data_IF_038802793426
#
_entry.id   IF_038802793426
#
_cell.length_a   1.000
_cell.length_b   1.000
_cell.length_c   1.000
_cell.angle_alpha   90.00
_cell.angle_beta   90.00
_cell.angle_gamma   90.00
#
_symmetry.space_group_name_H-M   'P 1'
#
loop_
_entity.id
_entity.type
_entity.pdbx_description
1 polymer ?
#
# COMPACT_ATOMS: atom_id res chain seq x y z
N UNK A 1 6.65 -4.30 -7.84
CA UNK A 1 7.64 -4.46 -7.55
C UNK A 1 8.29 -3.14 -7.07
N UNK A 2 8.74 -2.76 -5.88
CA UNK A 2 9.21 -1.40 -5.53
C UNK A 2 10.33 -1.23 -6.68
N UNK A 3 10.44 0.05 -6.88
CA UNK A 3 12.12 0.32 -7.73
C UNK A 3 13.19 0.07 -7.24
N UNK A 4 14.26 -0.17 -7.54
CA UNK A 4 15.22 -0.21 -6.85
C UNK A 4 15.87 1.42 -5.85
N UNK A 5 15.69 1.49 -4.51
CA UNK A 5 15.91 2.32 -3.94
C UNK A 5 17.34 3.23 -4.03
N UNK A 6 16.87 4.64 -4.71
CA UNK A 6 18.22 5.51 -5.39
C UNK A 6 19.06 5.15 -4.71
N UNK A 7 18.89 5.27 -3.00
CA UNK A 7 19.99 5.79 -2.28
C UNK A 7 21.03 4.29 -1.94
N UNK A 8 20.72 2.65 -2.12
CA UNK A 8 21.11 1.71 -1.75
C UNK A 8 22.63 1.66 -2.21
N UNK A 9 22.78 1.80 -3.26
CA UNK A 9 24.63 2.36 -3.45
C UNK A 9 25.02 2.92 -2.92
N UNK A 10 24.28 4.05 -2.41
CA UNK A 10 25.17 5.25 -1.55
C UNK A 10 25.59 4.87 -0.19
N UNK A 11 24.37 3.38 0.60
CA UNK A 11 24.71 3.26 1.98
C UNK A 11 25.80 2.32 1.89
N UNK A 12 25.74 1.54 0.62
CA UNK A 12 26.73 0.31 0.48
C UNK A 12 28.13 1.38 0.25
N UNK A 13 28.21 1.80 -0.36
CA UNK A 13 29.51 2.71 -0.39
C UNK A 13 30.09 3.53 0.70
N UNK A 14 28.92 4.17 1.68
CA UNK A 14 29.01 4.49 3.02
C UNK A 14 29.61 3.53 3.73
N UNK A 15 29.02 2.18 3.91
CA UNK A 15 29.40 1.32 5.01
C UNK A 15 30.48 0.62 4.46
N UNK A 16 31.17 0.37 3.18
CA UNK A 16 32.94 -0.13 2.78
C UNK A 16 33.44 1.47 3.02
N UNK A 17 33.71 2.12 3.06
CA UNK A 17 34.46 3.37 3.83
C UNK A 17 34.88 3.46 4.98
N UNK A 18 33.75 2.85 5.84
CA UNK A 18 33.76 2.75 7.43
C UNK A 18 34.37 1.53 7.59
N UNK A 19 34.55 -0.15 7.18
CA UNK A 19 35.40 -0.92 6.74
C UNK A 19 36.12 -0.84 6.30
N UNK A 20 37.01 -0.05 5.58
CA UNK A 20 38.14 0.27 5.05
C UNK A 20 39.20 1.02 6.13
N UNK A 21 38.36 2.28 6.16
CA UNK A 21 39.10 2.94 8.11
C UNK A 21 39.50 1.97 9.18
N UNK A 22 37.93 0.41 9.36
CA UNK A 22 38.42 0.15 10.65
C UNK A 22 39.44 -0.75 10.09
N UNK A 23 39.72 -1.23 8.81
CA UNK A 23 40.67 -2.51 8.44
C UNK A 23 41.94 -1.93 8.25
N UNK A 24 42.35 -0.56 7.84
CA UNK A 24 43.64 -0.10 7.80
C UNK A 24 43.88 -0.31 6.04
N UNK A 25 42.81 -0.80 5.12
CA UNK A 25 43.51 -1.27 3.74
C UNK A 25 42.12 -0.75 2.60
N UNK A 26 42.02 -1.08 1.22
CA UNK A 26 41.43 -0.43 0.42
C UNK A 26 40.79 -1.85 0.15
N UNK A 27 38.99 -1.56 -0.22
CA UNK A 27 38.55 -2.51 -0.43
C UNK A 27 38.58 -3.09 -2.40
N UNK A 28 38.40 -4.27 -2.32
CA UNK A 28 38.84 -5.27 -3.60
C UNK A 28 37.53 -5.79 -4.09
N UNK A 29 37.60 -6.33 -5.47
CA UNK A 29 36.48 -7.37 -5.78
C UNK A 29 35.34 -7.18 -5.56
N UNK A 30 34.62 -5.78 -5.50
CA UNK A 30 33.43 -5.13 -5.25
C UNK A 30 32.29 -5.91 -6.57
N UNK A 31 31.85 -6.33 -5.90
CA UNK A 31 30.24 -6.70 -7.06
C UNK A 31 28.77 -6.68 -6.24
N UNK A 32 27.85 -6.30 -7.39
CA UNK A 32 26.44 -6.16 -7.09
C UNK A 32 25.99 -7.64 -7.36
N UNK A 33 25.27 -8.35 -6.88
CA UNK A 33 24.68 -9.69 -7.48
C UNK A 33 23.61 -9.54 -8.29
N UNK A 34 22.52 -7.70 -8.01
CA UNK A 34 21.38 -7.51 -9.04
C UNK A 34 21.99 -7.81 -10.45
N UNK A 35 23.36 -6.77 -10.63
CA UNK A 35 24.27 -6.75 -12.17
C UNK A 35 24.22 -8.26 -12.81
N UNK A 36 24.61 -9.33 -12.01
CA UNK A 36 24.57 -10.68 -12.32
C UNK A 36 23.57 -11.50 -12.03
N UNK A 37 22.47 -11.39 -12.30
CA UNK A 37 21.25 -11.49 -12.35
C UNK A 37 20.91 -12.47 -10.79
N UNK A 38 21.68 -12.20 -9.97
CA UNK A 38 21.78 -13.48 -8.85
C UNK A 38 20.95 -13.28 -7.72
N UNK A 39 20.40 -13.97 -7.07
CA UNK A 39 19.48 -13.67 -5.82
C UNK A 39 19.61 -12.49 -5.02
N UNK A 40 18.19 -11.62 -4.69
CA UNK A 40 18.36 -10.13 -3.92
C UNK A 40 18.71 -10.09 -2.63
N UNK A 41 19.13 -11.05 -1.95
CA UNK A 41 19.38 -11.09 -0.69
C UNK A 41 20.74 -10.16 -0.08
N UNK A 42 21.90 -10.35 -0.68
CA UNK A 42 22.62 -9.34 -0.88
C UNK A 42 22.99 -8.43 -1.82
N UNK A 43 23.28 -7.45 -1.37
CA UNK A 43 23.33 -5.90 -2.27
C UNK A 43 24.94 -6.08 -2.71
N UNK A 44 25.44 -6.38 -2.16
CA UNK A 44 26.93 -5.96 -2.39
C UNK A 44 28.09 -7.11 -1.59
N UNK A 45 29.02 -6.83 -2.50
CA UNK A 45 29.85 -8.26 -1.93
C UNK A 45 31.08 -7.65 -2.44
N UNK A 46 32.54 -7.46 -1.26
CA UNK A 46 33.25 -7.37 -1.16
C UNK A 46 34.71 -8.18 -0.58
N UNK A 47 36.11 -7.37 -0.68
CA UNK A 47 37.03 -8.09 0.25
C UNK A 47 37.88 -6.66 0.56
N UNK A 48 38.75 -7.00 2.23
CA UNK A 48 39.61 -5.89 2.30
C UNK A 48 40.71 -6.87 2.96
N UNK A 49 41.59 -6.45 2.16
CA UNK A 49 42.99 -7.89 2.71
C UNK A 49 42.43 -9.33 2.26
N UNK A 50 42.31 -10.08 3.56
CA UNK A 50 41.72 -11.23 3.45
C UNK A 50 40.45 -11.85 3.80
N UNK A 51 40.08 -10.48 4.80
CA UNK A 51 38.46 -10.06 5.10
C UNK A 51 37.33 -10.36 3.73
N UNK A 52 36.22 -10.98 3.40
CA UNK A 52 35.28 -11.14 2.74
C UNK A 52 34.37 -10.71 3.54
N UNK A 53 33.30 -9.41 2.75
CA UNK A 53 32.12 -9.03 3.23
C UNK A 53 31.04 -8.80 2.56
N UNK A 54 29.90 -8.95 2.45
CA UNK A 54 28.61 -8.84 2.70
C UNK A 54 27.89 -8.41 3.00
N UNK A 55 27.28 -7.16 2.18
CA UNK A 55 26.27 -5.99 2.99
C UNK A 55 24.80 -6.65 2.40
N UNK A 56 23.47 -7.05 3.00
CA UNK A 56 22.22 -7.15 2.74
C UNK A 56 21.34 -6.43 3.42
N UNK A 57 20.29 -5.65 2.79
CA UNK A 57 19.06 -5.00 3.24
C UNK A 57 18.67 -6.30 3.71
N UNK A 58 18.23 -6.03 5.15
CA UNK A 58 17.08 -6.66 5.98
C UNK A 58 15.77 -6.00 5.93
N UNK A 59 14.79 -6.15 5.98
CA UNK A 59 13.74 -5.78 6.22
C UNK A 59 13.30 -5.93 7.63
N UNK A 60 13.03 -4.86 8.66
CA UNK A 60 12.75 -4.93 9.92
C UNK A 60 11.41 -4.68 9.71
N UNK A 61 10.81 -5.89 10.92
CA UNK A 61 9.22 -5.34 11.32
C UNK A 61 9.15 -4.76 12.03
N UNK A 62 7.98 -3.87 12.35
CA UNK A 62 8.03 -3.16 13.64
C UNK A 62 7.04 -3.88 14.58
N UNK A 63 6.13 -4.48 14.20
CA UNK A 63 5.18 -6.09 14.71
C UNK A 63 5.07 -7.16 13.66
N UNK A 64 4.73 -8.16 14.77
CA UNK A 64 5.15 -9.23 13.86
C UNK A 64 3.78 -9.60 12.30
N UNK A 65 4.42 -10.01 11.64
CA UNK A 65 3.77 -10.26 10.48
C UNK A 65 3.50 -9.04 10.21
N UNK A 66 3.84 -7.88 10.32
CA UNK A 66 3.49 -6.51 9.35
C UNK A 66 3.94 -6.77 7.79
N UNK A 67 4.65 -7.31 7.39
CA UNK A 67 5.43 -7.61 6.17
C UNK A 67 4.04 -8.42 5.54
N UNK A 68 3.46 -9.59 6.08
CA UNK A 68 2.24 -10.17 5.17
C UNK A 68 1.11 -9.83 5.23
N UNK A 69 0.56 -8.51 6.86
CA UNK A 69 -0.20 -8.10 6.71
C UNK A 69 -0.54 -7.23 5.67
N UNK A 70 0.57 -6.57 5.36
CA UNK A 70 0.15 -5.66 3.77
C UNK A 70 -0.15 -6.18 2.70
N UNK A 71 0.45 -7.27 2.62
CA UNK A 71 0.47 -8.10 1.42
C UNK A 71 -1.07 -8.75 1.48
N UNK A 72 -1.61 -9.65 2.50
CA UNK A 72 -2.96 -10.20 2.82
C UNK A 72 -4.12 -9.28 2.94
N UNK A 73 -3.79 -8.08 3.36
CA UNK A 73 -4.35 -6.85 3.15
C UNK A 73 -4.56 -6.28 1.23
N UNK A 74 -3.95 -6.26 1.07
CA UNK A 74 -3.65 -5.86 -0.42
C UNK A 74 -4.52 -6.39 -1.44
N UNK A 75 -3.94 -7.51 -1.16
CA UNK A 75 -4.62 -9.48 -1.89
C UNK A 75 -6.42 -9.48 -1.82
N UNK A 76 -6.21 -8.95 -0.65
CA UNK A 76 -7.94 -9.11 -0.15
C UNK A 76 -8.84 -7.79 -0.88
N UNK A 77 -8.32 -6.80 -0.74
CA UNK A 77 -8.92 -5.25 -1.07
C UNK A 77 -8.80 -5.45 -2.57
N UNK A 78 -8.38 -5.67 -3.15
CA UNK A 78 -7.84 -5.82 -4.53
C UNK A 78 -8.95 -5.85 -5.45
N UNK A 79 -10.02 -7.31 -5.32
CA UNK A 79 -11.09 -7.31 -5.97
C UNK A 79 -12.54 -6.68 -6.02
N UNK A 80 -12.62 -6.00 -4.46
CA UNK A 80 -13.44 -4.99 -3.83
C UNK A 80 -13.00 -3.86 -4.61
N UNK A 81 -11.77 -3.68 -4.91
CA UNK A 81 -11.31 -2.00 -5.64
C UNK A 81 -11.73 -2.35 -6.64
N UNK A 82 -11.32 -3.55 -7.86
CA UNK A 82 -11.65 -3.66 -9.32
C UNK A 82 -13.10 -3.75 -9.47
N UNK A 83 -14.31 -4.22 -8.55
CA UNK A 83 -15.52 -4.25 -8.80
C UNK A 83 -16.12 -3.28 -8.65
N UNK A 84 -15.58 -2.00 -8.11
CA UNK A 84 -16.53 -0.80 -7.37
C UNK A 84 -15.59 0.54 -8.20
N UNK A 85 -14.66 0.15 -8.80
CA UNK A 85 -13.67 1.44 -9.51
C UNK A 85 -14.71 1.33 -10.55
N UNK A 86 -14.78 2.87 -10.98
CA UNK A 86 -15.49 3.78 -11.86
C UNK A 86 -17.09 3.34 -12.18
N UNK A 87 -17.44 2.83 -10.75
CA UNK A 87 -19.37 2.34 -10.59
C UNK A 87 -20.02 3.40 -9.83
N UNK A 88 -19.07 4.26 -9.01
CA UNK A 88 -19.37 5.01 -7.85
C UNK A 88 -19.79 6.35 -8.30
N UNK A 89 -21.27 6.92 -7.64
CA UNK A 89 -21.74 7.93 -8.47
C UNK A 89 -20.22 9.13 -8.36
N UNK A 90 -20.69 10.02 -9.43
CA UNK A 90 -19.64 11.24 -9.61
C UNK A 90 -19.64 12.38 -8.83
N UNK A 91 -18.99 12.86 -8.79
CA UNK A 91 -18.62 13.97 -7.98
C UNK A 91 -17.86 13.88 -6.33
N UNK A 92 -17.21 13.52 -5.83
CA UNK A 92 -16.41 12.91 -4.57
C UNK A 92 -15.27 11.83 -4.83
N UNK A 93 -15.07 11.62 -3.91
CA UNK A 93 -13.69 10.85 -3.39
C UNK A 93 -14.35 10.06 -2.36
N UNK A 94 -14.42 8.28 -2.80
CA UNK A 94 -14.88 7.70 -1.71
C UNK A 94 -13.84 7.20 -1.16
N UNK A 95 -14.17 7.05 0.38
CA UNK A 95 -13.12 6.45 1.11
C UNK A 95 -13.90 4.92 2.59
N UNK A 96 -13.22 4.13 1.51
CA UNK A 96 -13.32 2.72 2.45
C UNK A 96 -12.66 2.61 3.27
N UNK A 97 -12.96 1.63 4.78
CA UNK A 97 -12.21 1.80 5.94
C UNK A 97 -12.54 0.34 6.52
N UNK A 98 -12.08 -0.32 6.64
CA UNK A 98 -11.29 -1.85 7.00
C UNK A 98 -10.70 -2.36 8.08
N UNK A 99 -10.64 -2.80 8.96
CA UNK A 99 -8.99 -3.56 9.93
C UNK A 99 -8.02 -4.19 8.67
N UNK A 100 -6.69 -3.88 8.95
CA UNK A 100 -5.56 -4.53 8.48
C UNK A 100 -5.38 -5.98 8.32
N UNK A 101 -6.04 -6.42 9.50
CA UNK A 101 -6.57 -7.98 9.20
C UNK A 101 -7.67 -8.18 8.43
N UNK A 102 -8.72 -8.28 7.22
CA UNK A 102 -9.71 -8.48 7.47
C UNK A 102 -10.02 -9.85 7.13
N UNK A 103 -9.42 -10.23 7.42
CA UNK A 103 -9.54 -12.26 6.95
C UNK A 103 -9.02 -12.80 8.08
N UNK A 104 -9.32 -12.45 9.15
CA UNK A 104 -8.70 -13.23 10.78
C UNK A 104 -10.44 -14.02 10.98
N UNK A 105 -9.24 -15.08 11.35
CA UNK A 105 -11.01 -15.87 11.44
C UNK A 105 -11.89 -16.47 10.31
N UNK A 106 -11.65 -15.62 9.07
CA UNK A 106 -12.35 -16.05 7.80
C UNK A 106 -11.96 -17.05 6.69
N UNK A 107 -12.55 -18.46 6.32
CA UNK A 107 -11.84 -19.63 5.96
C UNK A 107 -11.65 -18.91 4.25
N UNK A 108 -10.72 -19.39 3.76
CA UNK A 108 -10.26 -18.85 2.32
C UNK A 108 -10.78 -19.12 1.64
N UNK A 109 -11.78 -20.31 1.46
CA UNK A 109 -13.07 -20.22 0.06
C UNK A 109 -13.94 -19.34 0.42
N UNK A 110 -14.22 -18.82 1.26
CA UNK A 110 -15.68 -17.53 1.76
C UNK A 110 -14.87 -16.49 1.56
N UNK A 111 -13.62 -15.84 0.89
CA UNK A 111 -12.81 -14.95 0.31
C UNK A 111 -13.71 -14.25 -0.38
N UNK A 112 -14.32 -14.65 -1.93
CA UNK A 112 -14.48 -14.30 -2.84
C UNK A 112 -15.96 -13.73 -2.71
N UNK A 113 -16.83 -14.56 -1.97
CA UNK A 113 -17.99 -13.87 -1.73
C UNK A 113 -18.08 -13.13 -0.32
N UNK A 114 -17.50 -12.95 0.46
CA UNK A 114 -17.27 -11.54 1.46
C UNK A 114 -16.79 -10.32 0.59
N UNK A 115 -16.14 -10.48 -0.46
CA UNK A 115 -15.22 -9.47 -0.91
C UNK A 115 -16.69 -8.65 -2.27
N UNK A 116 -17.53 -10.14 -2.78
CA UNK A 116 -18.34 -9.68 -3.72
C UNK A 116 -19.51 -9.02 -2.69
N UNK A 117 -19.80 -9.43 -1.43
CA UNK A 117 -20.66 -8.90 -0.52
C UNK A 117 -20.53 -7.21 -0.05
N UNK A 118 -19.15 -7.07 0.72
CA UNK A 118 -18.31 -5.76 0.40
C UNK A 118 -18.85 -4.76 -1.03
N UNK A 119 -18.27 -5.77 -2.18
CA UNK A 119 -18.26 -4.30 -2.68
C UNK A 119 -19.82 -3.86 -3.51
N UNK A 120 -20.65 -4.55 -3.11
CA UNK A 120 -22.19 -4.72 -3.42
C UNK A 120 -22.76 -3.41 -2.08
N UNK A 121 -22.43 -4.13 -1.16
CA UNK A 121 -22.60 -2.75 -0.42
C UNK A 121 -22.00 -1.80 -0.76
N UNK A 122 -20.55 -1.82 -0.69
CA UNK A 122 -19.78 -0.25 -1.49
C UNK A 122 -20.75 0.66 -2.37
N UNK A 123 -21.25 0.00 -3.44
CA UNK A 123 -22.55 0.45 -4.22
C UNK A 123 -23.21 1.27 -3.37
N UNK A 124 -23.88 0.17 -3.21
CA UNK A 124 -25.41 0.58 -2.82
C UNK A 124 -25.07 1.78 -1.60
N UNK A 125 -24.46 1.62 -0.81
CA UNK A 125 -24.21 2.77 0.43
C UNK A 125 -23.15 4.40 -0.19
N UNK A 126 -22.62 3.92 -1.59
CA UNK A 126 -21.96 5.29 -2.47
C UNK A 126 -23.58 6.04 -2.93
N UNK A 127 -24.60 5.20 -3.36
CA UNK A 127 -25.53 5.56 -3.98
C UNK A 127 -26.61 6.30 -2.53
N UNK A 128 -26.87 5.80 -1.74
CA UNK A 128 -27.38 6.18 -0.36
C UNK A 128 -26.42 7.94 -0.05
N UNK A 129 -24.91 7.68 -0.04
CA UNK A 129 -24.20 8.86 0.57
C UNK A 129 -24.52 9.82 -1.04
N UNK A 130 -25.10 9.81 -1.87
CA UNK A 130 -25.14 10.67 -3.08
C UNK A 130 -26.26 10.95 -3.19
N UNK A 131 -27.57 10.37 -2.92
CA UNK A 131 -28.58 11.11 -2.98
C UNK A 131 -28.79 11.96 -1.71
N UNK A 132 -28.29 11.64 -0.89
CA UNK A 132 -28.17 12.35 0.77
C UNK A 132 -27.71 13.89 0.56
N UNK A 133 -27.30 13.70 -1.19
CA UNK A 133 -26.20 15.18 -0.79
C UNK A 133 -26.36 16.40 -1.97
N UNK A 134 -26.28 17.20 -1.55
CA UNK A 134 -26.90 18.65 -2.63
C UNK A 134 -26.41 18.27 -4.02
N UNK A 135 -27.37 18.09 -4.79
CA UNK A 135 -27.81 18.04 -6.35
C UNK A 135 -26.37 19.15 -7.35
N UNK A 136 -25.77 20.08 -6.55
CA UNK A 136 -25.10 20.88 -6.87
C UNK A 136 -24.13 21.23 -5.58
N UNK A 137 -22.69 21.13 -5.87
CA UNK A 137 -21.63 21.88 -4.57
C UNK A 137 -21.91 23.16 -5.27
N UNK A 138 -22.35 23.82 -4.22
CA UNK A 138 -21.86 25.62 -4.85
C UNK A 138 -20.14 26.33 -4.84
N UNK A 139 -19.98 26.46 -5.85
CA UNK A 139 -18.54 27.27 -6.26
C UNK A 139 -17.98 28.29 -5.16
N UNK A 140 -18.33 27.58 -4.16
CA UNK A 140 -17.74 28.42 -2.71
C UNK A 140 -16.36 27.69 -1.73
N UNK A 141 -15.79 26.79 -2.57
CA UNK A 141 -14.28 27.21 -1.83
C UNK A 141 -13.75 26.34 -0.29
N UNK A 142 -14.76 25.55 0.01
CA UNK A 142 -14.79 24.92 1.10
C UNK A 142 -15.18 23.23 0.54
N UNK A 143 -13.69 22.74 0.83
CA UNK A 143 -14.17 21.01 1.24
C UNK A 143 -15.20 20.80 2.24
N UNK A 144 -16.18 20.09 1.33
CA UNK A 144 -17.47 19.74 2.08
C UNK A 144 -17.28 17.81 2.35
N UNK A 145 -17.52 17.49 4.00
CA UNK A 145 -17.58 16.21 4.40
C UNK A 145 -18.88 15.49 4.33
N UNK A 146 -19.43 14.23 3.09
CA UNK A 146 -20.83 14.25 3.44
C UNK A 146 -20.99 12.71 3.12
N UNK A 147 -21.86 12.44 4.38
CA UNK A 147 -22.13 11.29 4.29
C UNK A 147 -21.04 9.95 5.30
N UNK A 148 -21.56 9.33 6.02
CA UNK A 148 -20.92 8.13 6.61
C UNK A 148 -22.14 6.85 6.62
N UNK A 149 -21.60 6.01 6.14
CA UNK A 149 -22.16 4.63 6.59
C UNK A 149 -21.23 3.80 6.88
N UNK A 150 -21.61 2.99 8.24
CA UNK A 150 -20.91 1.35 8.34
C UNK A 150 -21.68 0.35 8.20
N UNK A 151 -21.49 -1.04 8.25
CA UNK A 151 -21.73 -1.76 8.69
C UNK A 151 -20.70 -2.93 9.13
N UNK A 152 -21.49 -4.54 9.22
CA UNK A 152 -20.59 -5.72 9.38
C UNK A 152 -20.80 -6.37 8.20
N UNK A 153 -19.88 -6.68 7.80
CA UNK A 153 -20.15 -8.04 6.54
C UNK A 153 -18.99 -8.99 7.32
N UNK A 154 -19.86 -10.29 7.75
CA UNK A 154 -18.70 -12.16 7.65
C UNK A 154 -17.86 -11.30 9.16
N UNK A 155 -18.28 -10.77 9.90
CA UNK A 155 -17.52 -9.87 11.33
C UNK A 155 -16.75 -8.80 11.06
N UNK A 156 -16.50 -8.40 9.71
CA UNK A 156 -15.63 -6.90 9.35
C UNK A 156 -16.64 -5.86 9.77
N UNK A 157 -16.23 -5.03 10.30
CA UNK A 157 -16.58 -3.59 10.16
C UNK A 157 -15.88 -3.04 9.13
N UNK A 158 -16.69 -2.30 8.48
CA UNK A 158 -16.27 -1.30 7.06
C UNK A 158 -17.13 0.30 7.60
N UNK A 159 -16.36 1.14 7.08
CA UNK A 159 -17.11 2.12 7.12
C UNK A 159 -17.00 3.19 5.68
N UNK A 160 -18.03 3.63 5.27
CA UNK A 160 -17.54 4.40 4.04
C UNK A 160 -17.83 5.60 4.19
N UNK A 161 -17.15 6.48 3.90
CA UNK A 161 -17.31 8.18 3.68
C UNK A 161 -17.17 8.39 2.43
N UNK A 162 -17.72 9.88 2.16
CA UNK A 162 -17.26 11.16 1.09
C UNK A 162 -16.99 11.75 1.11
N UNK A 163 -15.67 12.36 0.20
CA UNK A 163 -15.46 13.89 0.09
C UNK A 163 -15.33 14.37 -0.72
N UNK A 164 -15.77 15.44 -0.91
CA UNK A 164 -16.25 16.15 -2.22
C UNK A 164 -15.58 17.36 -2.16
N UNK A 165 -14.35 17.68 -2.88
CA UNK A 165 -14.16 18.87 -3.29
C UNK A 165 -13.76 19.32 -4.63
N UNK A 166 -14.24 21.10 -4.56
CA UNK A 166 -13.78 21.63 -5.71
C UNK A 166 -12.02 21.38 -6.44
N UNK A 167 -11.40 21.74 -5.69
CA UNK A 167 -9.95 21.42 -5.76
C UNK A 167 -9.07 20.49 -6.89
N UNK A 168 -9.97 18.79 -6.12
CA UNK A 168 -9.53 17.63 -6.94
C UNK A 168 -9.86 18.16 -8.19
N UNK A 169 -8.57 18.04 -8.71
CA UNK A 169 -8.74 18.10 -10.76
C UNK A 169 -9.52 16.95 -11.09
N UNK A 170 -10.09 17.34 -11.95
CA UNK A 170 -11.31 16.10 -12.70
C UNK A 170 -10.45 14.38 -12.84
N UNK A 171 -8.85 14.69 -12.90
CA UNK A 171 -8.66 13.15 -12.19
C UNK A 171 -9.02 12.32 -11.65
N UNK A 172 -9.24 13.05 -10.31
CA UNK A 172 -9.77 11.90 -9.40
C UNK A 172 -11.35 11.52 -8.53
N UNK A 173 -12.43 12.20 -9.70
CA UNK A 173 -13.50 11.97 -9.61
C UNK A 173 -14.01 10.49 -9.76
N UNK A 174 -14.45 10.12 -8.74
CA UNK A 174 -15.17 8.83 -8.80
C UNK A 174 -14.19 7.72 -8.54
N UNK A 175 -13.12 8.20 -8.27
CA UNK A 175 -12.27 7.37 -7.50
C UNK A 175 -12.36 6.71 -6.42
N UNK A 176 -12.03 5.51 -5.93
CA UNK A 176 -12.13 4.61 -5.10
C UNK A 176 -10.76 4.37 -4.00
N UNK A 177 -10.52 4.79 -2.74
CA UNK A 177 -9.73 4.23 -2.20
C UNK A 177 -10.30 3.51 -1.00
N UNK A 178 -8.72 2.51 -0.33
CA UNK A 178 -8.95 1.65 0.55
C UNK A 178 -7.76 1.98 1.20
#
# INVERSE_FOLDING_TARGET
MPPPIKYERQLCEATIRFYEAECGALRENVRFPEEDGVDRQVDCLFSIGERHFAIEHTIVEAFERQINSGKDFSDFAAPIVEAVEGRLPHLGIYYLTFPIEPCVGLHRRRHAAVQADIAAWCLAAAEEIHAAGPEAVERRGVPYHEGVRSTIIAGIPLTMSRRASFSDSARHVGRFFV
#
